data_IF_637124197411
#
_entry.id   IF_637124197411
#
_cell.length_a   1.000
_cell.length_b   1.000
_cell.length_c   1.000
_cell.angle_alpha   90.00
_cell.angle_beta   90.00
_cell.angle_gamma   90.00
#
_symmetry.space_group_name_H-M   'P 1'
#
loop_
_entity.id
_entity.type
_entity.pdbx_description
1 polymer ?
#
# COMPACT_ATOMS: atom_id res chain seq x y z
N UNK A 1 14.84 4.18 -23.43
CA UNK A 1 15.02 3.59 -22.49
C UNK A 1 16.22 2.32 -23.17
N UNK A 2 17.24 2.09 -22.65
CA UNK A 2 18.21 1.12 -23.04
C UNK A 2 17.83 -0.52 -22.87
N UNK A 3 18.11 -1.15 -23.76
CA UNK A 3 17.76 -2.71 -23.54
C UNK A 3 17.82 -3.23 -22.74
N UNK A 4 18.91 -3.01 -21.91
CA UNK A 4 19.89 -3.46 -20.72
C UNK A 4 18.72 -3.10 -19.49
N UNK A 5 18.30 -1.72 -19.37
CA UNK A 5 16.86 -1.66 -18.34
C UNK A 5 15.94 -2.19 -18.13
N UNK A 6 15.61 -3.12 -19.52
CA UNK A 6 14.12 -3.96 -19.49
C UNK A 6 14.51 -5.10 -19.23
N UNK A 7 15.98 -6.03 -19.37
CA UNK A 7 16.60 -6.88 -18.83
C UNK A 7 16.30 -7.14 -17.37
N UNK A 8 17.15 -5.95 -16.51
CA UNK A 8 17.11 -5.88 -15.25
C UNK A 8 15.76 -5.62 -14.63
N UNK A 9 14.54 -4.77 -15.39
CA UNK A 9 13.40 -4.79 -14.81
C UNK A 9 12.34 -6.38 -15.07
N UNK A 10 13.00 -6.69 -16.42
CA UNK A 10 12.44 -8.46 -16.69
C UNK A 10 12.78 -9.02 -15.25
N UNK A 11 14.23 -8.93 -15.15
CA UNK A 11 14.81 -9.74 -14.53
C UNK A 11 14.26 -9.62 -12.79
N UNK A 12 14.07 -8.51 -12.26
CA UNK A 12 13.32 -8.22 -11.26
C UNK A 12 12.06 -8.97 -11.07
N UNK A 13 11.06 -9.03 -12.10
CA UNK A 13 9.69 -9.04 -12.18
C UNK A 13 9.65 -10.92 -11.86
N UNK A 14 10.72 -11.41 -12.93
CA UNK A 14 10.66 -12.89 -12.96
C UNK A 14 10.96 -13.24 -11.82
N UNK A 15 12.25 -12.95 -10.71
CA UNK A 15 12.54 -13.38 -9.61
C UNK A 15 11.74 -13.46 -9.00
N UNK A 16 10.99 -12.25 -8.61
CA UNK A 16 9.85 -11.84 -7.55
C UNK A 16 8.70 -12.60 -7.36
N UNK A 17 8.68 -12.85 -8.80
CA UNK A 17 7.35 -13.57 -8.79
C UNK A 17 7.46 -15.19 -8.87
N UNK A 18 8.54 -15.81 -8.94
CA UNK A 18 8.77 -17.42 -8.89
C UNK A 18 9.20 -17.12 -7.19
N UNK A 19 10.12 -16.52 -6.71
CA UNK A 19 10.19 -16.75 -5.16
C UNK A 19 8.83 -16.88 -3.98
N UNK A 20 7.97 -16.02 -4.76
CA UNK A 20 6.47 -15.59 -3.90
C UNK A 20 6.09 -16.98 -4.69
N UNK A 21 5.92 -17.52 -6.04
CA UNK A 21 5.13 -18.75 -6.28
C UNK A 21 5.72 -19.93 -5.40
N UNK A 22 6.69 -19.77 -5.23
CA UNK A 22 7.63 -20.84 -4.51
C UNK A 22 6.98 -20.89 -3.06
N UNK A 23 7.10 -19.85 -2.29
CA UNK A 23 6.73 -20.14 -0.76
C UNK A 23 5.49 -19.87 -0.82
N UNK A 24 4.58 -19.37 -1.07
CA UNK A 24 2.89 -19.20 -0.80
C UNK A 24 2.53 -20.74 -0.80
N UNK A 25 2.48 -21.57 -1.06
CA UNK A 25 1.99 -22.70 -0.91
C UNK A 25 3.10 -23.66 -0.08
N UNK A 26 3.83 -23.32 0.03
CA UNK A 26 4.31 -23.94 1.46
C UNK A 26 3.86 -23.66 2.62
N UNK A 27 3.91 -21.85 2.90
CA UNK A 27 3.25 -21.41 3.84
C UNK A 27 1.85 -21.68 3.90
N UNK A 28 0.93 -21.94 3.27
CA UNK A 28 -0.34 -22.64 3.11
C UNK A 28 -0.33 -23.72 3.24
N UNK A 29 0.66 -24.53 2.84
CA UNK A 29 0.27 -26.45 3.05
C UNK A 29 0.49 -26.11 5.27
N UNK A 30 1.94 -25.84 5.57
CA UNK A 30 2.32 -25.96 6.94
C UNK A 30 1.01 -25.14 7.81
N UNK A 31 0.86 -23.80 7.58
CA UNK A 31 -0.35 -23.37 8.22
C UNK A 31 -1.88 -24.37 8.12
N UNK A 32 -1.93 -24.90 7.18
CA UNK A 32 -3.37 -26.52 7.11
C UNK A 32 -3.12 -27.07 8.10
N UNK A 33 -1.14 -28.05 8.02
CA UNK A 33 -0.83 -28.83 8.92
C UNK A 33 -0.57 -28.33 10.34
N UNK A 34 -0.75 -27.29 10.71
CA UNK A 34 -0.47 -26.69 11.79
C UNK A 34 -1.60 -26.27 12.80
N UNK A 35 -2.59 -26.35 11.93
CA UNK A 35 -4.14 -25.53 12.11
C UNK A 35 -4.00 -24.02 12.41
N UNK A 36 -3.29 -23.31 12.09
CA UNK A 36 -2.89 -21.82 12.20
C UNK A 36 -4.09 -21.16 11.47
N UNK A 37 -4.86 -21.57 11.95
CA UNK A 37 -6.45 -20.97 11.38
C UNK A 37 -7.02 -19.69 12.63
N UNK A 38 -7.94 -18.79 11.68
CA UNK A 38 -8.42 -17.51 12.49
C UNK A 38 -9.75 -18.11 13.03
N UNK A 39 -10.04 -18.09 14.42
CA UNK A 39 -11.01 -18.16 14.98
C UNK A 39 -12.38 -17.62 14.11
N UNK A 40 -13.55 -18.74 14.00
CA UNK A 40 -14.78 -18.15 13.02
C UNK A 40 -15.94 -17.24 14.25
N UNK A 41 -15.31 -16.01 13.63
CA UNK A 41 -15.73 -15.01 14.09
C UNK A 41 -17.69 -14.47 13.61
N UNK A 42 -18.55 -14.60 13.90
CA UNK A 42 -19.62 -13.94 13.64
C UNK A 42 -19.62 -12.82 12.84
N UNK A 43 -18.64 -11.92 13.13
CA UNK A 43 -18.47 -10.73 12.25
C UNK A 43 -17.78 -10.50 10.94
N UNK A 44 -17.02 -12.25 10.66
CA UNK A 44 -16.45 -12.38 9.73
C UNK A 44 -17.20 -12.85 8.27
N UNK A 45 -16.65 -12.74 7.42
CA UNK A 45 -18.42 -12.92 5.74
C UNK A 45 -17.54 -14.38 5.80
N UNK A 46 -16.26 -15.19 5.74
CA UNK A 46 -16.13 -16.73 5.63
C UNK A 46 -16.34 -17.59 6.34
N UNK A 47 -16.93 -18.39 6.07
CA UNK A 47 -17.43 -19.41 6.83
C UNK A 47 -16.37 -20.88 6.86
N UNK A 48 -15.08 -20.39 6.68
CA UNK A 48 -14.34 -21.48 6.25
C UNK A 48 -12.70 -21.23 6.91
N UNK A 49 -11.96 -22.28 7.22
CA UNK A 49 -10.77 -22.06 8.16
C UNK A 49 -10.04 -21.43 7.55
N UNK A 50 -9.18 -20.49 6.72
CA UNK A 50 -8.33 -19.65 6.05
C UNK A 50 -6.88 -19.45 6.32
N UNK A 51 -5.64 -19.67 6.47
CA UNK A 51 -4.84 -19.25 6.84
C UNK A 51 -4.63 -17.85 6.59
N UNK A 52 -4.35 -17.15 7.90
CA UNK A 52 -4.01 -15.41 7.83
C UNK A 52 -2.37 -15.27 7.53
N UNK A 53 -1.16 -15.77 6.97
CA UNK A 53 -0.18 -15.91 7.08
C UNK A 53 0.49 -15.36 5.62
N UNK A 54 -0.48 -15.40 4.41
CA UNK A 54 0.17 -15.16 3.19
C UNK A 54 1.33 -13.80 3.51
N UNK A 55 0.97 -12.79 4.28
CA UNK A 55 2.31 -11.88 4.56
C UNK A 55 3.53 -12.21 4.84
N UNK A 56 3.69 -13.49 5.45
CA UNK A 56 5.29 -14.10 5.92
C UNK A 56 5.79 -13.77 4.55
N UNK A 57 5.66 -14.33 3.52
CA UNK A 57 6.53 -14.67 2.37
C UNK A 57 6.73 -13.08 2.16
N UNK A 58 5.92 -11.95 2.16
CA UNK A 58 6.53 -10.74 1.61
C UNK A 58 7.61 -9.97 1.99
N UNK A 59 7.96 -9.61 2.74
CA UNK A 59 8.98 -9.12 3.34
C UNK A 59 10.84 -10.06 3.10
N UNK A 60 10.88 -11.36 2.98
CA UNK A 60 11.88 -12.10 2.38
C UNK A 60 11.94 -12.11 0.89
N UNK A 61 10.73 -12.34 0.21
CA UNK A 61 10.80 -12.50 -1.48
C UNK A 61 10.87 -11.26 -1.86
N UNK A 62 10.60 -10.04 -1.01
CA UNK A 62 10.93 -8.84 -2.00
C UNK A 62 12.19 -8.36 -1.42
N UNK A 63 12.41 -9.02 -0.39
CA UNK A 63 14.63 -8.74 0.60
C UNK A 63 15.57 -8.95 -0.62
N UNK A 64 14.95 -10.06 -1.08
CA UNK A 64 15.80 -11.00 -1.47
C UNK A 64 16.34 -10.63 -2.92
N UNK A 65 14.79 -10.01 -3.41
CA UNK A 65 14.93 -9.99 -5.15
C UNK A 65 15.37 -8.09 -5.00
N UNK A 66 15.23 -7.74 -4.10
CA UNK A 66 16.26 -6.15 -4.32
C UNK A 66 17.71 -6.34 -4.04
N UNK A 67 17.73 -7.32 -3.21
CA UNK A 67 19.24 -7.53 -3.04
C UNK A 67 19.81 -7.28 -4.09
N UNK A 68 18.76 -9.01 -4.69
CA UNK A 68 19.89 -9.15 -6.53
C UNK A 68 19.54 -8.20 -7.44
N UNK A 69 18.30 -7.37 -7.45
CA UNK A 69 18.67 -6.57 -7.92
C UNK A 69 20.06 -5.73 -8.34
N UNK A 70 20.05 -4.67 -7.22
CA UNK A 70 21.11 -4.06 -6.20
C UNK A 70 22.42 -4.77 -6.77
N UNK A 71 22.46 -6.22 -6.53
CA UNK A 71 23.83 -6.58 -6.83
C UNK A 71 24.19 -6.74 -8.60
N UNK A 72 23.40 -7.29 -9.25
CA UNK A 72 23.39 -7.33 -10.32
C UNK A 72 23.30 -6.06 -11.69
N UNK A 73 22.84 -5.11 -11.22
CA UNK A 73 22.80 -3.43 -11.47
C UNK A 73 24.52 -2.88 -11.47
N UNK A 74 24.78 -3.33 -10.21
CA UNK A 74 26.34 -2.96 -9.53
C UNK A 74 26.99 -3.16 -10.14
N UNK A 75 27.43 -4.60 -10.64
CA UNK A 75 28.44 -5.48 -11.23
C UNK A 75 27.96 -4.84 -12.86
N UNK A 76 27.10 -4.78 -13.20
CA UNK A 76 26.98 -4.48 -14.90
C UNK A 76 27.05 -3.06 -15.12
N UNK A 77 27.18 -1.87 -14.28
CA UNK A 77 27.55 -0.59 -14.49
C UNK A 77 28.94 -0.34 -14.23
N UNK A 78 29.38 -1.32 -13.19
CA UNK A 78 30.77 -0.94 -12.50
C UNK A 78 30.99 -0.06 -11.22
N UNK A 79 29.83 0.62 -10.96
CA UNK A 79 29.87 1.59 -9.57
C UNK A 79 28.65 1.15 -8.62
N UNK A 80 28.98 1.29 -7.62
CA UNK A 80 27.96 0.72 -6.15
C UNK A 80 26.93 2.07 -6.36
N UNK A 81 25.71 1.50 -6.38
CA UNK A 81 24.26 2.92 -6.64
C UNK A 81 24.12 3.14 -5.37
N UNK A 82 24.38 2.68 -4.17
CA UNK A 82 24.05 3.04 -3.29
C UNK A 82 25.10 3.74 -2.63
N UNK A 83 24.91 5.49 -2.26
CA UNK A 83 26.00 6.00 -1.86
C UNK A 83 25.31 5.78 -0.16
N UNK A 84 26.11 6.86 0.52
CA UNK A 84 26.03 6.45 2.62
C UNK A 84 24.38 6.90 2.59
N UNK A 85 23.66 7.96 1.92
CA UNK A 85 22.52 8.34 1.93
C UNK A 85 21.55 7.02 1.83
N UNK A 86 21.40 6.89 0.43
CA UNK A 86 20.84 5.89 -0.24
C UNK A 86 20.98 4.37 0.73
N UNK A 87 22.12 3.75 1.37
CA UNK A 87 22.74 2.85 2.27
C UNK A 87 21.47 3.09 3.70
N UNK A 88 21.69 4.12 4.35
CA UNK A 88 21.05 4.58 5.47
C UNK A 88 19.83 4.76 5.33
N UNK A 89 19.13 5.44 4.41
CA UNK A 89 17.64 4.93 3.98
C UNK A 89 17.93 3.55 3.54
N UNK A 90 17.75 2.97 3.09
CA UNK A 90 17.65 1.51 2.64
C UNK A 90 17.80 0.26 4.02
N UNK A 91 18.57 0.53 4.96
CA UNK A 91 18.48 0.06 5.92
C UNK A 91 17.69 -0.02 7.01
N UNK A 92 17.57 1.46 7.61
CA UNK A 92 16.41 1.99 8.15
C UNK A 92 15.22 1.85 8.15
N UNK A 93 14.51 1.65 6.58
CA UNK A 93 13.68 0.87 5.87
C UNK A 93 13.76 -0.51 6.02
N UNK A 94 14.89 -1.51 5.89
CA UNK A 94 14.65 -2.84 6.13
C UNK A 94 14.48 -3.39 7.37
N UNK A 95 15.04 -2.46 8.18
CA UNK A 95 14.96 -2.78 10.21
C UNK A 95 13.41 -2.36 10.37
N UNK A 96 12.69 -1.10 9.93
CA UNK A 96 11.42 -0.58 10.25
C UNK A 96 10.55 -1.89 9.40
N UNK A 97 10.89 -2.43 8.45
CA UNK A 97 10.33 -3.87 7.90
C UNK A 97 10.11 -4.82 8.46
N UNK A 98 11.59 -4.82 9.01
CA UNK A 98 11.43 -6.51 9.68
C UNK A 98 11.12 -6.39 11.22
N UNK A 99 10.93 -4.98 11.97
CA UNK A 99 10.62 -4.83 13.04
C UNK A 99 8.68 -4.86 12.84
N UNK A 100 8.12 -4.10 11.69
CA UNK A 100 6.48 -4.79 11.23
C UNK A 100 6.38 -5.81 11.26
N UNK A 101 7.33 -6.61 10.39
CA UNK A 101 7.03 -8.12 10.15
C UNK A 101 7.06 -8.90 11.07
N UNK A 102 7.82 -8.73 12.48
CA UNK A 102 7.61 -9.38 13.38
C UNK A 102 6.31 -8.93 14.16
N UNK A 103 5.87 -8.01 14.14
CA UNK A 103 4.85 -7.32 15.23
C UNK A 103 3.83 -7.86 14.38
N UNK A 104 3.34 -8.02 13.30
CA UNK A 104 2.41 -8.41 11.90
C UNK A 104 2.25 -9.92 12.35
N UNK A 105 3.44 -10.47 12.22
CA UNK A 105 3.24 -11.84 12.13
C UNK A 105 2.82 -12.59 14.00
N UNK A 106 3.21 -11.88 14.95
CA UNK A 106 2.93 -11.70 16.38
C UNK A 106 1.18 -11.62 16.47
N UNK A 107 0.90 -10.29 15.75
CA UNK A 107 -0.62 -10.20 15.57
C UNK A 107 -1.45 -11.28 15.07
N UNK A 108 -1.37 -11.77 13.70
CA UNK A 108 -1.53 -13.05 13.13
C UNK A 108 -1.27 -14.20 13.75
N UNK A 109 -0.24 -14.36 14.76
CA UNK A 109 -0.72 -15.66 15.30
C UNK A 109 -1.41 -16.13 17.07
N UNK A 110 -1.02 -15.06 17.32
CA UNK A 110 -1.58 -14.39 19.06
C UNK A 110 -2.88 -13.13 19.31
N UNK A 111 -2.77 -12.42 18.51
CA UNK A 111 -3.04 -11.24 18.91
C UNK A 111 -2.64 -10.37 19.49
N UNK A 112 -2.50 -8.98 18.93
CA UNK A 112 -1.60 -7.97 19.32
C UNK A 112 -2.28 -6.43 19.99
N UNK A 113 -2.60 -5.83 20.33
CA UNK A 113 -3.25 -4.88 21.27
C UNK A 113 -3.25 -3.69 20.15
N UNK A 114 -4.23 -3.41 19.52
CA UNK A 114 -3.88 -2.00 18.21
C UNK A 114 -3.23 -0.81 19.49
N UNK A 115 -3.10 -0.68 20.47
CA UNK A 115 -1.76 0.59 21.29
C UNK A 115 -0.59 0.14 20.77
N UNK A 116 -0.11 -1.06 21.44
CA UNK A 116 1.29 -1.58 21.02
C UNK A 116 1.51 -1.89 19.52
N UNK A 117 0.66 -1.84 18.62
CA UNK A 117 0.97 -1.39 16.99
C UNK A 117 1.26 -0.36 17.09
N UNK A 118 0.69 0.86 17.19
CA UNK A 118 0.50 2.11 17.28
C UNK A 118 2.12 2.68 17.32
N UNK A 119 1.83 2.08 19.24
CA UNK A 119 3.85 2.65 19.32
C UNK A 119 4.56 2.28 18.80
N UNK A 120 5.08 0.89 17.97
CA UNK A 120 5.68 0.53 17.04
C UNK A 120 5.96 1.27 15.47
N UNK A 121 4.63 1.71 15.20
CA UNK A 121 4.34 2.32 14.09
C UNK A 121 4.99 3.46 13.83
N UNK A 122 4.92 4.24 15.37
CA UNK A 122 5.53 5.46 15.30
C UNK A 122 7.09 5.57 15.48
N UNK A 123 7.84 4.44 16.22
CA UNK A 123 8.71 4.48 16.77
C UNK A 123 9.75 3.90 15.07
N UNK A 124 8.97 3.55 14.31
CA UNK A 124 9.35 3.13 12.97
C UNK A 124 9.78 4.15 11.92
N UNK A 125 8.44 4.83 12.13
CA UNK A 125 8.08 6.22 11.46
C UNK A 125 8.65 7.33 11.86
N UNK A 126 9.47 7.56 13.33
CA UNK A 126 10.93 8.17 13.49
C UNK A 126 12.36 7.50 13.22
N UNK A 127 11.99 6.49 13.45
CA UNK A 127 13.57 5.77 12.36
C UNK A 127 13.58 6.12 10.84
N UNK A 128 12.59 6.53 10.52
CA UNK A 128 12.84 6.94 9.20
C UNK A 128 13.14 7.83 8.38
N UNK A 129 12.30 9.04 9.47
CA UNK A 129 12.84 10.29 9.70
C UNK A 129 14.50 10.42 9.81
N UNK A 130 15.07 10.04 10.85
CA UNK A 130 16.56 10.09 11.18
C UNK A 130 16.94 9.61 10.15
N UNK A 131 16.51 8.82 8.98
CA UNK A 131 17.44 8.08 8.19
C UNK A 131 17.50 9.54 6.48
N UNK A 132 16.61 10.44 6.91
CA UNK A 132 16.58 11.81 5.88
C UNK A 132 15.50 11.35 5.04
N UNK A 133 14.09 10.25 5.12
CA UNK A 133 13.05 10.39 4.95
C UNK A 133 12.15 11.08 5.38
N UNK A 134 11.86 12.50 4.83
CA UNK A 134 10.89 13.72 5.82
C UNK A 134 10.38 14.45 4.60
N UNK A 135 9.27 15.30 5.06
CA UNK A 135 8.07 15.62 4.57
C UNK A 135 8.88 17.15 4.55
N UNK A 136 9.37 17.62 3.30
CA UNK A 136 10.38 19.13 3.20
C UNK A 136 9.67 20.21 2.28
N UNK A 137 8.63 19.25 1.53
CA UNK A 137 7.44 20.57 0.85
C UNK A 137 6.25 20.35 0.51
N UNK A 138 5.35 20.96 0.11
CA UNK A 138 4.03 21.09 -0.25
C UNK A 138 3.62 21.21 -1.93
N UNK A 139 3.96 22.14 -2.46
CA UNK A 139 4.40 22.09 -3.80
C UNK A 139 3.36 23.23 -4.00
N UNK A 140 2.76 24.61 -3.34
CA UNK A 140 2.26 25.15 -3.21
C UNK A 140 0.95 24.88 -3.15
N UNK A 141 0.48 23.08 -2.36
CA UNK A 141 -0.49 23.37 -1.61
C UNK A 141 -1.33 23.58 -1.26
N UNK A 142 -2.49 24.49 -1.17
CA UNK A 142 -3.06 25.34 -0.77
C UNK A 142 -1.61 27.12 -0.46
N UNK A 143 -0.94 27.39 -1.12
CA UNK A 143 -0.22 28.40 -1.25
C UNK A 143 1.35 27.86 -0.52
N UNK A 144 1.16 26.76 0.07
CA UNK A 144 2.43 26.51 1.44
C UNK A 144 3.60 25.75 0.11
N UNK A 145 4.84 26.30 0.32
CA UNK A 145 5.83 25.94 -0.68
C UNK A 145 6.92 24.43 0.24
N UNK A 146 7.16 25.55 1.42
CA UNK A 146 7.80 24.64 1.96
C UNK A 146 7.52 24.20 3.75
N UNK A 147 7.78 23.01 3.88
CA UNK A 147 7.16 23.15 5.39
C UNK A 147 8.74 22.44 6.32
N UNK A 148 8.57 23.47 7.36
CA UNK A 148 9.56 23.50 8.30
C UNK A 148 9.71 21.85 9.45
N UNK A 149 11.29 21.77 9.01
CA UNK A 149 11.44 20.56 9.91
C UNK A 149 10.79 20.07 10.98
N UNK A 150 10.28 20.84 12.27
CA UNK A 150 9.35 20.76 13.11
C UNK A 150 8.34 20.12 12.90
N UNK A 151 7.94 20.77 11.56
CA UNK A 151 6.59 20.55 11.06
C UNK A 151 6.37 19.38 10.22
N UNK A 152 7.48 18.60 9.84
CA UNK A 152 7.90 17.95 8.42
C UNK A 152 7.70 16.50 9.16
N UNK A 153 8.69 16.57 10.26
CA UNK A 153 8.58 15.51 11.43
C UNK A 153 7.67 14.75 12.09
N UNK A 154 6.72 15.43 12.90
CA UNK A 154 5.19 14.67 13.38
C UNK A 154 4.38 14.67 11.75
N UNK A 155 4.57 15.73 10.57
CA UNK A 155 3.47 15.00 9.82
C UNK A 155 4.30 13.91 8.85
N UNK A 156 5.03 13.75 8.74
CA UNK A 156 5.82 12.80 8.26
C UNK A 156 5.47 10.74 9.27
N UNK A 157 6.07 11.15 10.76
CA UNK A 157 5.27 10.30 11.25
C UNK A 157 3.82 9.80 11.33
N UNK A 158 3.21 10.99 11.53
CA UNK A 158 1.63 10.90 11.09
C UNK A 158 1.48 10.28 9.91
N UNK A 159 1.93 10.41 8.48
CA UNK A 159 1.16 10.04 7.48
C UNK A 159 1.54 8.24 7.28
N UNK A 160 2.98 8.34 7.40
CA UNK A 160 3.21 6.82 7.61
C UNK A 160 2.62 5.87 8.46
N UNK A 161 1.89 6.20 10.19
CA UNK A 161 1.11 5.48 10.95
C UNK A 161 -0.20 5.55 10.10
N UNK A 162 -0.55 6.11 9.16
CA UNK A 162 -2.03 6.47 8.41
C UNK A 162 -2.06 5.33 7.53
N UNK A 163 -0.76 5.45 6.63
CA UNK A 163 -0.53 4.51 5.59
C UNK A 163 -0.82 3.10 5.85
N UNK A 164 -0.27 3.13 6.71
CA UNK A 164 -0.44 1.61 7.56
C UNK A 164 -1.62 1.18 8.30
N UNK A 165 -1.86 1.95 8.75
CA UNK A 165 -3.47 1.42 9.12
C UNK A 165 -4.48 1.46 7.99
N UNK A 166 -4.22 2.48 7.15
CA UNK A 166 -5.47 2.39 6.07
C UNK A 166 -5.18 1.04 4.93
N UNK A 167 -3.98 0.64 5.05
CA UNK A 167 -4.08 -0.76 3.78
C UNK A 167 -4.22 -2.03 4.57
N UNK A 168 -3.93 -1.83 5.87
CA UNK A 168 -4.68 -2.51 7.42
C UNK A 168 -5.81 -2.71 7.44
N UNK A 169 -6.97 -1.85 6.93
CA UNK A 169 -8.30 -1.52 7.07
C UNK A 169 -9.01 -1.67 5.59
N UNK A 170 -8.47 -1.60 4.77
CA UNK A 170 -8.72 -1.76 3.17
C UNK A 170 -8.75 -3.53 2.54
N UNK A 171 -8.08 -4.04 3.90
CA UNK A 171 -7.81 -5.86 3.54
C UNK A 171 -9.16 -6.50 3.71
N UNK A 172 -10.77 -6.29 3.59
CA UNK A 172 -11.36 -6.46 4.30
C UNK A 172 -11.94 -7.92 3.19
N UNK A 173 -11.84 -7.70 1.61
CA UNK A 173 -12.26 -8.81 1.40
C UNK A 173 -11.30 -9.21 0.10
N UNK A 174 -10.87 -10.71 -0.28
CA UNK A 174 -10.23 -10.98 -1.38
C UNK A 174 -9.74 -10.02 -2.35
N UNK A 175 -8.46 -10.39 -2.50
CA UNK A 175 -8.04 -9.36 -4.00
C UNK A 175 -8.14 -8.17 -3.62
N UNK A 176 -8.34 -7.09 -2.48
CA UNK A 176 -8.53 -5.88 -3.00
C UNK A 176 -7.51 -4.99 -2.01
N UNK A 177 -7.01 -4.98 -1.01
CA UNK A 177 -5.76 -4.53 -1.08
C UNK A 177 -4.36 -5.00 -1.37
N UNK A 178 -4.10 -6.25 -1.71
CA UNK A 178 -2.97 -6.64 -2.60
C UNK A 178 -3.27 -5.79 -4.13
N UNK A 179 -4.36 -5.88 -4.75
CA UNK A 179 -4.90 -5.68 -6.06
C UNK A 179 -4.68 -3.96 -6.15
N UNK A 180 -5.25 -3.36 -5.20
CA UNK A 180 -4.76 -1.54 -5.04
C UNK A 180 -3.02 -1.64 -4.83
N UNK A 181 -2.75 -2.18 -4.24
CA UNK A 181 -1.21 -1.98 -3.88
C UNK A 181 -0.42 -2.31 -5.09
N UNK A 182 -0.79 -3.64 -5.96
CA UNK A 182 -0.10 -4.09 -7.03
C UNK A 182 -0.06 -2.72 -8.20
N UNK A 183 -1.37 -2.02 -8.27
CA UNK A 183 -1.30 -0.73 -9.08
C UNK A 183 -0.50 0.62 -8.81
N UNK A 184 -0.40 0.58 -7.27
CA UNK A 184 0.07 1.47 -6.69
C UNK A 184 1.92 1.26 -6.90
N UNK A 185 2.56 0.45 -6.78
CA UNK A 185 4.02 -0.33 -6.99
C UNK A 185 4.35 -0.19 -8.09
N UNK A 186 3.45 -0.35 -9.13
CA UNK A 186 3.10 -0.18 -10.77
C UNK A 186 3.68 1.26 -11.27
N UNK A 187 2.66 1.98 -10.60
CA UNK A 187 2.85 3.52 -10.74
C UNK A 187 3.84 4.19 -10.17
N UNK A 188 4.48 4.14 -9.02
CA UNK A 188 5.14 4.12 -8.35
C UNK A 188 6.45 3.91 -9.07
N UNK A 189 6.74 2.53 -9.69
CA UNK A 189 7.95 1.66 -10.69
C UNK A 189 8.37 2.52 -11.48
N UNK A 190 7.04 2.73 -12.43
CA UNK A 190 6.92 3.63 -13.55
C UNK A 190 7.31 5.43 -13.25
N UNK A 191 6.96 5.94 -12.14
CA UNK A 191 7.52 7.11 -11.85
C UNK A 191 9.26 6.96 -11.60
N UNK A 192 10.03 5.98 -10.30
CA UNK A 192 11.07 6.54 -10.11
C UNK A 192 12.00 5.83 -11.00
N UNK A 193 11.45 5.14 -12.29
CA UNK A 193 12.31 4.69 -13.51
C UNK A 193 12.64 6.17 -14.76
N UNK A 194 11.54 6.60 -14.56
CA UNK A 194 11.69 8.02 -15.48
C UNK A 194 12.57 9.12 -14.76
N UNK A 195 12.68 8.81 -13.36
CA UNK A 195 13.21 9.54 -12.68
C UNK A 195 14.75 9.38 -12.22
N UNK A 196 15.10 8.06 -12.85
CA UNK A 196 16.26 7.40 -12.61
C UNK A 196 16.44 6.87 -10.89
N UNK A 197 15.67 7.26 -10.73
CA UNK A 197 15.52 6.80 -8.75
C UNK A 197 15.82 5.22 -8.58
N UNK A 198 16.76 4.74 -9.25
CA UNK A 198 16.95 2.95 -9.49
C UNK A 198 16.46 2.24 -7.74
N UNK A 199 17.26 2.53 -7.03
CA UNK A 199 17.02 1.78 -5.30
C UNK A 199 15.39 2.00 -5.35
N UNK A 200 14.55 2.71 -5.42
CA UNK A 200 12.77 2.81 -5.69
C UNK A 200 12.53 2.08 -6.39
N UNK A 201 12.45 2.35 -7.70
CA UNK A 201 12.21 1.59 -8.90
C UNK A 201 12.35 0.09 -8.25
N UNK A 202 13.67 -0.61 -8.16
CA UNK A 202 13.80 -2.07 -7.79
C UNK A 202 13.09 -2.33 -6.40
N UNK A 203 12.63 -1.91 -5.13
CA UNK A 203 11.83 -2.25 -4.02
C UNK A 203 10.59 -2.13 -4.92
N UNK A 204 9.88 -0.71 -5.38
CA UNK A 204 8.41 -0.65 -6.10
C UNK A 204 8.21 -2.21 -6.82
N UNK A 205 8.95 -2.38 -8.23
CA UNK A 205 9.16 -3.75 -9.40
C UNK A 205 9.05 -4.91 -8.49
N UNK A 206 10.08 -5.08 -7.33
CA UNK A 206 10.16 -6.43 -6.41
C UNK A 206 8.60 -6.97 -5.85
N UNK A 207 7.87 -5.31 -4.82
CA UNK A 207 6.80 -5.69 -4.48
C UNK A 207 5.78 -5.63 -5.50
N UNK A 208 5.53 -5.56 -6.33
CA UNK A 208 4.79 -5.67 -7.50
C UNK A 208 4.56 -7.06 -8.03
N UNK A 209 5.78 -7.54 -8.07
CA UNK A 209 6.08 -8.69 -8.73
C UNK A 209 5.72 -9.85 -7.73
N UNK A 210 6.33 -9.60 -6.50
CA UNK A 210 6.00 -10.82 -4.74
C UNK A 210 4.20 -10.83 -5.09
N UNK A 211 3.55 -9.34 -4.78
CA UNK A 211 2.16 -9.40 -4.63
C UNK A 211 1.41 -9.99 -5.96
N UNK A 212 2.05 -10.33 -6.99
CA UNK A 212 1.10 -11.04 -8.08
C UNK A 212 0.69 -12.67 -8.17
N UNK A 213 1.68 -13.45 -7.32
CA UNK A 213 1.40 -14.40 -7.08
C UNK A 213 0.34 -14.72 -6.07
N UNK A 214 0.48 -14.05 -5.24
CA UNK A 214 -0.39 -13.28 -3.99
C UNK A 214 -1.58 -13.60 -4.17
N UNK A 215 -1.95 -12.31 -5.50
CA UNK A 215 -3.19 -12.05 -5.85
C UNK A 215 -4.17 -13.74 -6.36
N UNK A 216 -3.01 -13.77 -7.27
CA UNK A 216 -3.80 -15.40 -7.34
C UNK A 216 -4.13 -16.14 -6.50
N UNK A 217 -3.23 -16.33 -5.42
CA UNK A 217 -3.69 -17.34 -4.08
C UNK A 217 -5.07 -16.89 -3.08
N UNK A 218 -5.03 -15.75 -3.42
CA UNK A 218 -5.94 -14.80 -2.51
C UNK A 218 -7.18 -14.77 -3.47
N UNK A 219 -7.62 -14.86 -4.11
CA UNK A 219 -8.48 -14.07 -5.12
C UNK A 219 -9.10 -15.86 -6.13
N UNK A 220 -8.22 -16.19 -6.69
CA UNK A 220 -8.62 -17.60 -7.28
C UNK A 220 -8.22 -18.96 -6.35
N UNK A 221 -7.63 -19.05 -5.53
CA UNK A 221 -7.28 -19.77 -4.61
C UNK A 221 -8.41 -20.65 -3.94
N UNK A 222 -8.45 -22.43 -4.26
CA UNK A 222 -9.37 -23.36 -3.75
C UNK A 222 -9.22 -23.73 -2.27
N UNK A 223 -9.68 -23.49 -1.31
CA UNK A 223 -9.59 -23.72 0.03
C UNK A 223 -9.26 -25.51 0.39
N UNK A 224 -10.14 -26.31 -0.33
CA UNK A 224 -10.27 -27.66 -0.68
C UNK A 224 -8.41 -28.47 -1.34
N UNK A 225 -8.24 -27.39 -2.14
CA UNK A 225 -6.84 -27.60 -2.32
C UNK A 225 -5.70 -27.39 -1.23
N UNK A 226 -5.76 -26.28 -0.54
CA UNK A 226 -4.99 -26.05 0.50
C UNK A 226 -4.17 -24.57 -0.04
N UNK A 227 -4.82 -24.22 -1.10
CA UNK A 227 -4.33 -23.18 -1.98
C UNK A 227 -4.81 -21.49 -1.66
N UNK A 228 -5.68 -21.26 -1.01
CA UNK A 228 -6.24 -20.00 -0.30
C UNK A 228 -5.63 -19.45 0.77
N UNK A 229 -5.44 -18.22 0.58
CA UNK A 229 -4.13 -17.59 1.43
C UNK A 229 -4.63 -16.48 1.68
N UNK A 230 -4.82 -15.59 3.00
CA UNK A 230 -5.14 -13.95 3.57
C UNK A 230 -3.77 -13.28 3.85
N UNK A 231 -3.52 -12.32 3.63
CA UNK A 231 -2.73 -11.39 3.28
C UNK A 231 -2.08 -11.24 4.93
N UNK A 232 -3.11 -11.18 5.99
CA UNK A 232 -2.69 -11.17 7.49
C UNK A 232 -2.50 -9.49 8.01
N UNK A 233 -2.07 -9.15 8.97
CA UNK A 233 -0.90 -8.04 9.72
C UNK A 233 0.05 -8.13 8.89
N UNK A 234 0.58 -8.94 9.32
CA UNK A 234 2.20 -9.32 8.48
C UNK A 234 2.17 -8.44 6.89
N UNK A 235 1.19 -8.56 6.55
CA UNK A 235 1.18 -8.66 5.20
C UNK A 235 0.84 -6.92 4.83
N UNK A 236 -0.03 -6.69 5.64
CA UNK A 236 -1.08 -5.36 5.14
C UNK A 236 0.55 -4.24 6.32
N UNK A 237 0.89 -4.27 7.07
CA UNK A 237 2.00 -3.41 7.80
C UNK A 237 3.20 -3.83 6.57
N UNK A 238 3.91 -4.77 6.48
CA UNK A 238 4.87 -4.93 5.30
C UNK A 238 4.53 -3.95 3.80
N UNK A 239 3.60 -4.14 3.67
CA UNK A 239 2.62 -3.39 1.70
C UNK A 239 2.23 -2.03 2.54
N UNK A 240 2.28 -1.42 3.64
CA UNK A 240 1.92 -0.06 4.07
C UNK A 240 3.10 0.57 4.02
N UNK A 241 4.25 0.42 4.93
CA UNK A 241 5.42 0.49 5.12
C UNK A 241 6.08 0.45 3.65
N UNK A 242 6.43 -0.07 2.89
CA UNK A 242 6.67 -0.09 1.35
C UNK A 242 6.31 1.30 0.36
N UNK A 243 4.85 1.22 0.87
CA UNK A 243 4.21 2.16 0.24
C UNK A 243 4.12 3.96 0.68
N UNK A 244 4.61 3.55 1.77
CA UNK A 244 4.39 4.87 2.87
C UNK A 244 6.09 5.81 2.49
N UNK A 245 6.93 4.60 2.09
CA UNK A 245 7.95 5.33 1.88
C UNK A 245 8.20 5.53 0.37
N UNK A 246 7.52 4.98 -0.30
CA UNK A 246 7.19 5.53 -2.10
C UNK A 246 6.82 6.89 -1.93
N UNK A 247 5.78 6.95 -1.27
CA UNK A 247 5.02 8.24 -1.09
C UNK A 247 5.79 9.34 -0.49
N UNK A 248 6.61 8.98 0.42
CA UNK A 248 7.47 9.77 1.00
C UNK A 248 8.57 10.61 0.08
N UNK A 249 9.02 9.57 -0.40
CA UNK A 249 10.13 9.58 -1.54
C UNK A 249 9.58 10.32 -3.04
N UNK A 250 8.53 10.29 -2.91
CA UNK A 250 8.05 10.82 -4.48
C UNK A 250 7.34 12.06 -4.14
N UNK A 251 6.85 12.72 -2.81
CA UNK A 251 6.90 14.25 -2.24
C UNK A 251 7.53 14.92 -1.74
N UNK A 252 8.88 14.60 -1.13
CA UNK A 252 10.49 15.35 -0.99
C UNK A 252 10.54 16.18 -2.21
N UNK A 253 11.23 17.45 -1.83
CA UNK A 253 11.66 18.47 -2.48
C UNK A 253 13.08 17.76 -3.25
N UNK A 254 12.86 17.85 -5.17
CA UNK A 254 13.62 17.61 -5.77
C UNK A 254 13.66 18.43 -6.96
N UNK A 255 14.69 19.18 -7.44
CA UNK A 255 14.38 20.08 -8.59
C UNK A 255 14.16 19.31 -9.97
N UNK A 256 15.30 18.53 -10.14
CA UNK A 256 14.89 17.08 -11.07
C UNK A 256 13.29 16.95 -11.88
N UNK A 257 12.91 16.05 -10.75
CA UNK A 257 11.34 15.97 -10.16
C UNK A 257 10.66 17.22 -10.71
N UNK A 258 10.64 18.18 -9.96
CA UNK A 258 9.97 19.49 -9.87
C UNK A 258 10.06 19.77 -11.79
N UNK A 259 10.88 20.05 -12.12
CA UNK A 259 10.33 19.81 -13.51
C UNK A 259 9.47 19.53 -14.55
N UNK A 260 9.50 17.95 -14.00
CA UNK A 260 9.12 16.82 -15.01
C UNK A 260 7.42 16.76 -14.16
N UNK A 261 7.17 16.52 -12.72
CA UNK A 261 6.39 16.91 -12.67
C UNK A 261 5.79 17.69 -11.44
N UNK A 262 5.44 19.02 -11.79
CA UNK A 262 5.00 20.11 -10.53
C UNK A 262 3.91 19.77 -9.78
N UNK A 263 3.95 19.61 -8.50
CA UNK A 263 3.35 18.66 -7.52
C UNK A 263 3.29 17.16 -7.42
N UNK A 264 4.25 16.62 -7.47
CA UNK A 264 4.37 15.41 -7.31
C UNK A 264 4.09 15.10 -5.82
N UNK A 265 3.58 15.71 -5.02
CA UNK A 265 2.93 15.14 -3.58
C UNK A 265 1.43 15.09 -3.45
N UNK A 266 0.98 16.01 -5.08
CA UNK A 266 -0.76 15.31 -5.06
C UNK A 266 -0.83 13.74 -5.95
N UNK A 267 0.12 13.41 -6.97
CA UNK A 267 0.96 12.27 -7.23
C UNK A 267 0.83 10.55 -6.40
N UNK A 268 1.74 11.14 -5.55
CA UNK A 268 2.10 10.23 -4.92
C UNK A 268 0.99 9.69 -4.04
N UNK A 269 0.18 10.55 -3.73
CA UNK A 269 -1.17 10.38 -2.67
C UNK A 269 -1.97 9.55 -3.39
N UNK A 270 -2.02 10.15 -4.94
CA UNK A 270 -3.08 9.40 -5.91
C UNK A 270 -3.14 8.51 -5.81
N UNK A 271 -1.66 7.84 -6.17
CA UNK A 271 -2.22 5.96 -6.17
C UNK A 271 -2.17 5.35 -4.65
N UNK A 272 -2.63 5.79 -3.58
CA UNK A 272 -3.27 5.28 -2.55
C UNK A 272 -4.47 6.27 -2.13
N UNK A 273 -5.14 6.68 -3.14
CA UNK A 273 -5.79 7.63 -2.87
C UNK A 273 -7.53 6.81 -2.14
N UNK A 274 -7.69 5.76 -2.94
CA UNK A 274 -8.26 4.62 -2.07
C UNK A 274 -8.90 4.65 -1.06
N UNK A 275 -7.92 3.80 -0.21
CA UNK A 275 -7.39 2.93 1.38
C UNK A 275 -7.47 4.70 1.82
N UNK A 276 -7.10 5.46 1.46
CA UNK A 276 -6.80 7.03 2.20
C UNK A 276 -8.14 7.54 2.34
N UNK A 277 -8.39 7.77 1.69
CA UNK A 277 -10.57 8.69 1.49
C UNK A 277 -10.92 7.77 2.20
N UNK A 278 -10.91 6.87 1.85
CA UNK A 278 -11.41 5.78 2.65
C UNK A 278 -11.57 5.80 4.46
N UNK A 279 -10.52 5.88 4.57
CA UNK A 279 -10.59 5.45 6.10
C UNK A 279 -10.88 7.08 6.75
N UNK A 280 -10.82 8.24 6.09
CA UNK A 280 -11.12 9.82 6.42
C UNK A 280 -12.48 9.35 6.33
N UNK A 281 -13.04 9.20 5.54
CA UNK A 281 -14.85 9.45 4.83
C UNK A 281 -15.10 7.98 6.47
N UNK A 282 -14.67 7.40 6.61
CA UNK A 282 -15.50 6.23 7.74
C UNK A 282 -14.56 6.98 8.93
N UNK A 283 -13.59 7.24 9.03
CA UNK A 283 -13.67 7.99 10.92
C UNK A 283 -14.79 9.49 10.88
N UNK A 284 -15.06 10.58 9.68
CA UNK A 284 -16.09 11.75 9.63
C UNK A 284 -17.18 10.64 10.18
N UNK A 285 -17.44 10.05 9.48
CA UNK A 285 -18.55 9.22 9.68
C UNK A 285 -18.85 8.79 11.04
N UNK A 286 -18.16 8.03 11.59
CA UNK A 286 -18.18 7.71 13.23
C UNK A 286 -17.96 8.83 14.11
N UNK A 287 -17.64 9.75 13.80
CA UNK A 287 -17.22 11.66 14.85
C UNK A 287 -18.80 11.97 14.63
N UNK A 288 -19.44 11.89 13.81
CA UNK A 288 -20.92 12.42 13.32
C UNK A 288 -22.09 11.81 13.96
N UNK A 289 -22.01 10.31 14.16
CA UNK A 289 -22.35 9.80 15.00
C UNK A 289 -22.34 9.15 16.30
N UNK A 290 -20.99 10.37 17.39
CA UNK A 290 -20.52 10.11 18.11
C UNK A 290 -20.33 8.82 19.06
N UNK A 291 -19.18 8.10 17.79
CA UNK A 291 -18.81 6.85 18.04
C UNK A 291 -17.19 7.18 18.09
N UNK A 292 -16.85 6.25 18.70
CA UNK A 292 -15.22 5.96 18.92
C UNK A 292 -14.59 5.77 17.60
N UNK A 293 -13.59 6.59 17.20
CA UNK A 293 -12.97 6.88 15.90
C UNK A 293 -12.59 5.48 15.49
N UNK A 294 -11.38 4.39 16.85
CA UNK A 294 -10.54 3.77 16.75
C UNK A 294 -11.09 2.29 17.00
N UNK A 295 -12.95 2.33 16.77
CA UNK A 295 -13.51 1.03 16.83
C UNK A 295 -13.04 0.48 15.68
N UNK A 296 -13.26 -0.88 15.15
CA UNK A 296 -13.77 -1.65 13.72
C UNK A 296 -15.24 -1.57 13.42
N UNK A 297 -15.25 -1.36 12.13
CA UNK A 297 -16.54 -1.13 11.52
C UNK A 297 -16.64 -1.67 10.10
N UNK A 298 -18.12 -1.66 10.09
CA UNK A 298 -18.14 -2.36 8.51
C UNK A 298 -18.87 -1.59 7.52
N UNK A 299 -17.82 -0.28 7.81
CA UNK A 299 -18.63 1.27 6.87
C UNK A 299 -17.81 1.72 5.33
N UNK A 300 -16.93 0.75 5.69
CA UNK A 300 -15.68 0.92 4.43
C UNK A 300 -16.29 0.54 2.87
N UNK A 301 -15.54 1.27 2.19
CA UNK A 301 -15.69 1.19 0.67
C UNK A 301 -16.17 0.43 -0.23
N UNK A 302 -15.56 -1.17 0.54
CA UNK A 302 -16.32 -2.60 -0.52
C UNK A 302 -17.31 -3.01 0.30
N UNK A 303 -18.48 -2.82 1.54
CA UNK A 303 -19.30 -2.62 2.28
C UNK A 303 -20.35 -2.31 1.14
N UNK A 304 -20.18 -0.83 1.49
CA UNK A 304 -20.73 -0.38 0.18
C UNK A 304 -21.30 -0.71 -0.88
N UNK A 305 -20.35 -0.97 -1.92
CA UNK A 305 -20.49 -1.92 -3.17
C UNK A 305 -21.22 -2.94 -2.87
N UNK A 306 -21.01 -3.80 -2.04
CA UNK A 306 -21.62 -4.81 -1.62
C UNK A 306 -23.16 -4.81 -1.17
N UNK A 307 -23.43 -3.70 -0.68
CA UNK A 307 -24.50 -3.39 -0.09
C UNK A 307 -25.88 -2.54 -1.47
N UNK A 308 -24.91 -2.50 -2.65
CA UNK A 308 -25.31 -2.06 -3.83
C UNK A 308 -26.22 -3.21 -4.30
N UNK A 309 -25.77 -4.57 -4.38
CA UNK A 309 -25.94 -6.09 -4.64
C UNK A 309 -24.69 -6.61 -5.17
N UNK A 310 -23.69 -5.83 -5.34
CA UNK A 310 -22.37 -6.76 -6.01
C UNK A 310 -21.82 -6.96 -5.39
N UNK A 311 -21.46 -8.94 -5.70
CA UNK A 311 -20.51 -9.67 -5.51
C UNK A 311 -19.10 -9.23 -5.50
N UNK A 312 -18.38 -9.50 -4.24
CA UNK A 312 -17.34 -9.48 -3.46
C UNK A 312 -16.34 -8.92 -4.36
N UNK A 313 -16.09 -9.90 -5.37
CA UNK A 313 -15.22 -9.76 -7.01
C UNK A 313 -15.84 -9.05 -7.63
N UNK A 314 -16.96 -8.60 -8.10
CA UNK A 314 -17.43 -7.31 -8.55
C UNK A 314 -16.73 -6.01 -8.15
N UNK A 315 -17.27 -5.76 -6.70
CA UNK A 315 -16.87 -4.36 -5.64
C UNK A 315 -15.12 -4.63 -5.62
N UNK A 316 -14.52 -5.74 -5.84
CA UNK A 316 -13.51 -5.46 -5.60
C UNK A 316 -12.62 -4.82 -6.70
N UNK A 317 -13.27 -5.52 -7.87
CA UNK A 317 -12.30 -4.78 -9.67
C UNK A 317 -13.40 -3.41 -9.58
N UNK A 318 -13.96 -3.07 -9.26
CA UNK A 318 -14.66 -1.88 -9.31
C UNK A 318 -13.88 -0.69 -8.66
N UNK A 319 -13.63 -1.41 -7.72
CA UNK A 319 -12.31 -0.14 -6.48
C UNK A 319 -11.40 -0.31 -6.96
N UNK A 320 -10.52 -1.13 -8.04
CA UNK A 320 -9.57 -1.62 -8.04
C UNK A 320 -9.63 -0.12 -9.45
N UNK A 321 -10.60 -0.31 -10.58
CA UNK A 321 -10.49 0.39 -11.74
C UNK A 321 -10.84 1.87 -11.45
N UNK A 322 -11.81 2.11 -9.98
CA UNK A 322 -11.47 3.49 -9.68
C UNK A 322 -10.28 3.89 -9.26
N UNK A 323 -9.21 3.40 -8.28
CA UNK A 323 -8.28 3.77 -7.96
C UNK A 323 -7.00 3.76 -9.54
N UNK A 324 -7.31 3.11 -10.45
CA UNK A 324 -6.29 3.15 -11.62
C UNK A 324 -6.94 4.91 -12.84
N UNK A 325 -8.16 4.63 -12.31
CA UNK A 325 -8.65 6.18 -12.90
C UNK A 325 -8.16 7.40 -12.49
N UNK A 326 -7.79 7.52 -10.90
CA UNK A 326 -7.55 8.81 -10.49
C UNK A 326 -5.90 8.45 -10.32
N UNK A 327 -5.05 7.00 -10.41
CA UNK A 327 -3.50 7.21 -10.61
C UNK A 327 -3.04 8.00 -12.12
N UNK A 328 -3.91 7.27 -13.12
CA UNK A 328 -4.24 7.96 -14.57
C UNK A 328 -4.60 9.02 -14.65
N UNK A 329 -5.47 9.78 -14.39
CA UNK A 329 -6.30 11.08 -14.35
C UNK A 329 -5.08 12.20 -13.72
N UNK A 330 -4.68 11.61 -12.75
CA UNK A 330 -3.53 12.92 -12.00
C UNK A 330 -2.24 12.74 -12.51
N UNK A 331 -1.93 11.82 -13.24
CA UNK A 331 -0.34 11.13 -13.89
C UNK A 331 -0.66 12.42 -15.15
N UNK A 332 -1.77 12.64 -15.79
CA UNK A 332 -2.14 13.63 -16.74
C UNK A 332 -2.66 14.68 -16.59
N UNK A 333 -3.33 15.05 -15.13
CA UNK A 333 -3.23 16.38 -15.44
C UNK A 333 -3.04 16.93 -14.76
N UNK A 334 -1.79 16.77 -14.06
CA UNK A 334 -0.61 17.72 -12.72
C UNK A 334 -0.03 18.93 -13.82
N UNK A 335 -0.13 17.98 -15.34
CA UNK A 335 0.78 19.27 -16.34
C UNK A 335 -0.27 20.60 -16.33
N UNK A 336 -1.60 19.96 -16.24
CA UNK A 336 -2.93 20.75 -16.72
C UNK A 336 -3.23 21.74 -15.39
N UNK A 337 -3.27 21.54 -14.28
CA UNK A 337 -3.95 22.03 -13.19
C UNK A 337 -2.94 22.20 -11.88
N UNK A 338 -3.28 23.57 -11.06
CA UNK A 338 -2.36 22.97 -10.23
C UNK A 338 -2.16 22.56 -8.91
N UNK A 339 -1.45 22.75 -8.36
CA UNK A 339 -1.54 21.06 -7.43
C UNK A 339 -2.61 21.29 -6.27
N UNK A 340 -3.06 22.65 -5.97
CA UNK A 340 -4.55 23.01 -4.79
C UNK A 340 -5.85 22.14 -5.89
N UNK A 341 -5.90 23.16 -7.02
CA UNK A 341 -6.47 22.22 -7.88
C UNK A 341 -7.55 21.24 -8.28
N UNK A 342 -6.05 20.86 -8.45
CA UNK A 342 -6.25 19.20 -8.54
C UNK A 342 -6.25 18.27 -7.45
N UNK A 343 -5.61 18.27 -6.16
CA UNK A 343 -6.50 18.24 -5.48
C UNK A 343 -7.48 18.42 -4.35
N UNK A 344 -8.23 19.70 -4.88
CA UNK A 344 -9.31 19.79 -4.91
C UNK A 344 -10.84 18.93 -5.83
N UNK A 345 -10.49 18.38 -6.93
CA UNK A 345 -10.67 17.91 -7.86
C UNK A 345 -10.70 16.74 -7.73
N UNK A 346 -9.74 15.56 -6.98
CA UNK A 346 -10.04 14.32 -6.62
C UNK A 346 -10.75 14.56 -5.24
N UNK A 347 -10.77 15.20 -4.55
CA UNK A 347 -12.07 15.15 -3.27
C UNK A 347 -13.62 15.69 -3.50
N UNK A 348 -13.67 16.64 -4.59
CA UNK A 348 -15.09 16.95 -5.62
C UNK A 348 -15.31 15.22 -5.92
N UNK A 349 -13.94 14.44 -7.13
CA UNK A 349 -14.94 13.17 -7.50
C UNK A 349 -14.87 11.96 -6.37
N UNK A 350 -13.98 12.01 -5.40
CA UNK A 350 -14.28 10.99 -4.26
C UNK A 350 -15.84 11.46 -3.67
N UNK A 351 -15.83 12.65 -3.27
CA UNK A 351 -17.16 12.97 -2.35
C UNK A 351 -18.61 13.00 -3.40
N UNK A 352 -18.89 12.98 -4.37
CA UNK A 352 -19.84 12.99 -5.67
C UNK A 352 -19.95 11.48 -5.62
N UNK A 353 -18.75 10.45 -5.86
CA UNK A 353 -19.14 9.02 -6.03
C UNK A 353 -19.78 8.57 -4.78
N UNK A 354 -19.05 8.95 -3.44
CA UNK A 354 -19.77 8.41 -2.46
C UNK A 354 -21.07 8.76 -2.19
N UNK A 355 -21.28 10.14 -2.70
CA UNK A 355 -22.74 10.61 -2.15
C UNK A 355 -23.87 9.68 -2.90
N UNK A 356 -23.52 9.31 -4.49
CA UNK A 356 -24.05 8.64 -5.52
C UNK A 356 -24.50 7.25 -5.52
N UNK A 357 -22.91 6.89 -4.48
CA UNK A 357 -23.19 5.47 -4.15
C UNK A 357 -24.51 5.26 -3.09
N UNK A 358 -24.02 5.98 -1.69
CA UNK A 358 -24.91 5.89 -0.43
C UNK A 358 -26.21 6.51 -1.38
N UNK A 359 -26.79 7.43 -2.25
CA UNK A 359 -27.94 7.25 -2.49
C UNK A 359 -28.88 6.56 -2.77
N UNK A 360 -27.65 5.79 -3.71
CA UNK A 360 -28.55 4.30 -4.27
C UNK A 360 -28.43 3.40 -3.29
N UNK A 361 -28.13 3.17 -2.21
CA UNK A 361 -28.05 2.24 -1.25
C UNK A 361 -29.33 2.67 -0.55
N UNK A 362 -29.37 3.76 0.50
CA UNK A 362 -30.87 4.53 0.15
C UNK A 362 -31.99 4.16 -0.23
N UNK A 363 -32.05 4.59 -1.78
CA UNK A 363 -33.13 4.02 -2.79
C UNK A 363 -33.37 2.55 -2.18
N UNK A 364 -32.74 1.88 -2.38
CA UNK A 364 -32.44 0.29 -2.55
C UNK A 364 -33.97 -0.23 -1.01
N UNK A 365 -32.88 0.31 0.14
CA UNK A 365 -33.66 -0.23 1.35
C UNK A 365 -35.29 0.70 1.31
N UNK A 366 -35.61 1.72 0.35
CA UNK A 366 -36.94 2.19 0.24
C UNK A 366 -38.04 1.39 -0.46
N UNK A 367 -37.71 0.23 -1.44
CA UNK A 367 -37.81 -0.22 -2.27
C UNK A 367 -38.25 -1.79 -1.71
N UNK A 368 -37.19 -2.64 -0.74
CA UNK A 368 -37.54 -3.63 0.14
C UNK A 368 -38.07 -3.10 1.31
#
# INVERSE_FOLDING_TARGET
>A
MDILHFIEFAFIVIVGWTLSAMVLPRISLVSFRRRLFDSVDERKLHTAHIPRLGGIAFFPCITVTVSLAIIGYNLWQGYNILDMDLTNRLLSMLCCLFILYLIGMMDDLIGVRYRSKFVVQILCGILLVISGLCFDNLYGLFGIYVIPYYIGVPFTVFVIVYILNAINLIDGIDGLASGLSIISFLAFSCMFIHLQWWMYAFISLAAFSVLLPFFYYNVYGKIYRGRKIFMGDTGSLTIGMLLAVMVIRLSMSDPVKESAFPGSIVIAFSFLIVPMFDVIRVVIHRLRNGKNPFLPDRNHIHHKFIALGMSQRKAMVSIIIMAAFFALGNCFLIHCLSVTNLFLLDVAVWTVIHCYITMKIKRKHKVE
#
